data_IF_698929821035
#
_entry.id   IF_698929821035
#
_cell.length_a   1.000
_cell.length_b   1.000
_cell.length_c   1.000
_cell.angle_alpha   90.00
_cell.angle_beta   90.00
_cell.angle_gamma   90.00
#
_symmetry.space_group_name_H-M   'P 1'
#
loop_
_entity.id
_entity.type
_entity.pdbx_description
1 polymer ?
#
# COMPACT_ATOMS: atom_id res chain seq x y z
N UNK A 1 -1.77 -19.63 11.31
CA UNK A 1 -2.77 -20.39 12.27
C UNK A 1 -4.01 -20.75 11.32
N UNK A 2 -4.47 -21.81 10.94
CA UNK A 2 -5.87 -21.85 10.55
C UNK A 2 -6.86 -21.16 11.26
N UNK A 3 -7.63 -20.68 10.80
CA UNK A 3 -8.73 -19.68 11.29
C UNK A 3 -9.62 -20.69 11.89
N UNK A 4 -9.88 -20.55 13.36
CA UNK A 4 -10.90 -21.96 13.28
C UNK A 4 -12.38 -21.74 12.61
N UNK A 5 -12.62 -20.93 12.56
CA UNK A 5 -13.72 -20.52 11.29
C UNK A 5 -13.65 -21.67 9.97
N UNK A 6 -12.71 -21.74 9.94
CA UNK A 6 -12.19 -22.18 8.55
C UNK A 6 -12.36 -23.83 8.90
N UNK A 7 -12.16 -24.47 9.65
CA UNK A 7 -12.08 -25.82 10.36
C UNK A 7 -13.77 -26.58 10.20
N UNK A 8 -14.36 -24.57 10.42
CA UNK A 8 -15.98 -25.39 10.79
C UNK A 8 -16.71 -25.12 9.44
N UNK A 9 -16.43 -24.53 8.41
CA UNK A 9 -16.91 -24.47 7.33
C UNK A 9 -16.60 -25.74 6.19
N UNK A 10 -15.45 -25.91 6.56
CA UNK A 10 -14.77 -27.27 5.98
C UNK A 10 -15.61 -28.25 6.82
N UNK A 11 -16.20 -28.85 7.86
CA UNK A 11 -16.66 -29.49 8.68
C UNK A 11 -17.89 -29.09 8.05
N UNK A 12 -18.70 -28.33 8.15
CA UNK A 12 -20.39 -28.21 7.41
C UNK A 12 -20.39 -28.84 5.84
N UNK A 13 -19.03 -28.09 4.98
CA UNK A 13 -18.89 -28.50 3.73
C UNK A 13 -18.42 -29.90 3.24
N UNK A 14 -17.75 -30.83 3.91
CA UNK A 14 -18.44 -32.16 4.03
C UNK A 14 -19.50 -32.61 4.24
N UNK A 15 -20.20 -32.48 5.71
CA UNK A 15 -21.42 -32.82 6.40
C UNK A 15 -22.64 -32.63 4.99
N UNK A 16 -22.08 -31.29 4.31
CA UNK A 16 -23.51 -30.89 3.33
C UNK A 16 -23.13 -31.73 2.27
N UNK A 17 -22.11 -32.20 1.90
CA UNK A 17 -21.33 -32.38 0.24
C UNK A 17 -20.61 -31.16 -0.70
N UNK A 18 -21.21 -30.14 0.34
CA UNK A 18 -20.64 -29.00 -0.28
C UNK A 18 -19.11 -28.43 -0.53
N UNK A 19 -18.45 -29.11 -0.27
CA UNK A 19 -16.78 -29.13 0.04
C UNK A 19 -15.87 -28.11 -0.77
N UNK A 20 -16.63 -28.49 -2.07
CA UNK A 20 -15.59 -27.33 -3.31
C UNK A 20 -15.90 -26.48 -3.10
N UNK A 21 -17.41 -25.79 -3.13
CA UNK A 21 -17.90 -24.71 -2.76
C UNK A 21 -17.30 -23.95 -1.50
N UNK A 22 -17.12 -24.60 -0.63
CA UNK A 22 -16.00 -24.13 0.53
C UNK A 22 -14.53 -23.77 0.54
N UNK A 23 -13.87 -24.75 -0.42
CA UNK A 23 -12.32 -24.23 -1.17
C UNK A 23 -12.56 -23.13 -1.89
N UNK A 24 -13.64 -23.32 -2.67
CA UNK A 24 -13.78 -21.87 -3.35
C UNK A 24 -13.85 -20.52 -2.72
N UNK A 25 -14.44 -20.45 -1.64
CA UNK A 25 -14.99 -19.22 -0.43
C UNK A 25 -13.71 -18.83 0.21
N UNK A 26 -12.70 -20.55 0.42
CA UNK A 26 -11.69 -20.03 1.08
C UNK A 26 -10.55 -18.95 0.48
N UNK A 27 -10.58 -19.62 -1.08
CA UNK A 27 -9.57 -19.11 -1.92
C UNK A 27 -10.08 -17.31 -2.41
N UNK A 28 -11.21 -16.93 -2.31
CA UNK A 28 -11.27 -15.77 -2.64
C UNK A 28 -11.06 -14.85 -1.21
N UNK A 29 -11.39 -15.32 0.12
CA UNK A 29 -10.87 -14.83 1.49
C UNK A 29 -9.67 -14.72 1.45
N UNK A 30 -8.68 -15.31 0.92
CA UNK A 30 -7.16 -15.12 0.68
C UNK A 30 -6.73 -14.66 0.21
N UNK A 31 -7.55 -14.32 -1.76
CA UNK A 31 -7.55 -13.24 -2.46
C UNK A 31 -7.80 -11.91 -1.90
N UNK A 32 -8.78 -11.78 -1.18
CA UNK A 32 -9.23 -10.53 -0.68
C UNK A 32 -8.19 -9.93 0.54
N UNK A 33 -7.70 -11.04 1.19
CA UNK A 33 -6.96 -10.42 2.46
C UNK A 33 -5.59 -10.25 1.98
N UNK A 34 -5.04 -10.62 0.76
CA UNK A 34 -3.54 -10.17 0.10
C UNK A 34 -3.96 -9.02 -0.67
N UNK A 35 -5.21 -8.61 -1.13
CA UNK A 35 -5.47 -7.39 -1.55
C UNK A 35 -4.99 -6.35 -1.00
N UNK A 36 -6.46 -6.39 0.46
CA UNK A 36 -6.20 -5.77 1.17
C UNK A 36 -4.94 -5.08 1.67
N UNK A 37 -3.75 -6.36 1.75
CA UNK A 37 -2.34 -5.77 2.49
C UNK A 37 -1.67 -5.19 1.47
N UNK A 38 -2.01 -5.34 0.41
CA UNK A 38 -1.11 -4.78 -1.23
C UNK A 38 -1.55 -3.58 -0.74
N UNK A 39 -3.23 -3.34 -0.76
CA UNK A 39 -3.44 -1.25 -0.55
C UNK A 39 -3.08 -0.98 0.09
N UNK A 40 -3.38 -1.40 1.45
CA UNK A 40 -2.39 -1.13 2.95
C UNK A 40 -1.18 -0.63 2.81
N UNK A 41 -0.12 -1.56 1.86
CA UNK A 41 1.04 -1.11 1.46
C UNK A 41 1.35 0.15 0.72
N UNK A 42 0.38 -0.17 -0.47
CA UNK A 42 0.73 1.36 -1.27
C UNK A 42 -0.22 2.45 -0.49
N UNK A 43 -1.03 2.44 0.09
CA UNK A 43 -0.96 3.55 0.91
C UNK A 43 -0.10 4.48 2.11
N UNK A 44 0.96 3.95 2.14
CA UNK A 44 2.01 4.14 3.06
C UNK A 44 3.09 4.12 2.20
N UNK A 45 3.11 4.02 0.88
CA UNK A 45 4.06 4.17 -0.14
C UNK A 45 4.02 5.54 -0.38
N UNK A 46 2.69 5.74 -0.75
CA UNK A 46 2.19 7.17 -1.38
C UNK A 46 2.48 8.44 -0.62
N UNK A 47 2.83 8.85 0.37
CA UNK A 47 2.92 9.94 1.74
C UNK A 47 4.40 9.62 1.17
N UNK A 48 5.26 8.70 1.37
CA UNK A 48 6.80 8.57 1.51
C UNK A 48 7.06 9.53 0.12
N UNK A 49 6.53 8.94 -1.03
CA UNK A 49 6.76 9.67 -2.43
C UNK A 49 6.53 10.53 -2.53
N UNK A 50 5.61 11.37 -1.47
CA UNK A 50 5.27 12.88 -1.72
C UNK A 50 6.59 13.94 -1.50
N UNK A 51 6.50 13.59 0.04
CA UNK A 51 7.91 13.84 1.14
C UNK A 51 9.16 13.88 0.07
N UNK A 52 9.60 12.95 -0.33
CA UNK A 52 10.64 12.57 -1.78
C UNK A 52 10.84 13.07 -3.01
N UNK A 53 9.43 13.23 -3.44
CA UNK A 53 9.41 14.44 -4.59
C UNK A 53 9.38 15.66 -4.24
N UNK A 54 8.64 16.01 -3.21
CA UNK A 54 8.60 17.39 -2.40
C UNK A 54 10.25 17.77 -2.09
N UNK A 55 11.01 17.20 -1.49
CA UNK A 55 11.93 17.30 -0.83
C UNK A 55 12.75 17.66 -2.68
N UNK A 56 13.02 16.79 -3.29
CA UNK A 56 13.77 16.97 -4.62
C UNK A 56 13.75 18.71 -5.20
N UNK A 57 12.43 18.53 -5.48
CA UNK A 57 11.64 20.08 -6.09
C UNK A 57 11.99 21.30 -4.90
N UNK A 58 11.94 20.94 -3.85
CA UNK A 58 11.95 22.31 -2.98
C UNK A 58 13.72 22.16 -3.09
N UNK A 59 14.49 21.47 -2.94
CA UNK A 59 16.20 21.78 -2.65
C UNK A 59 16.29 22.30 -4.32
N UNK A 60 16.20 21.80 -5.67
CA UNK A 60 16.45 22.50 -6.61
C UNK A 60 16.01 23.89 -6.76
N UNK A 61 14.50 24.14 -6.31
CA UNK A 61 14.20 25.52 -6.29
C UNK A 61 15.38 26.43 -5.00
N UNK A 62 15.84 25.66 -4.14
CA UNK A 62 16.37 26.94 -3.40
C UNK A 62 17.85 26.91 -3.88
N UNK A 63 18.38 25.80 -4.49
CA UNK A 63 19.90 25.64 -5.36
C UNK A 63 19.30 26.93 -6.47
N UNK A 64 18.65 27.33 -7.23
CA UNK A 64 18.38 27.83 -8.52
C UNK A 64 18.34 29.50 -7.97
N UNK A 65 17.46 29.94 -6.82
CA UNK A 65 17.13 30.65 -6.46
C UNK A 65 18.06 31.55 -5.38
N UNK A 66 18.55 30.57 -4.82
CA UNK A 66 19.59 31.13 -4.09
C UNK A 66 20.90 32.33 -4.53
N UNK A 67 21.47 31.49 -5.49
CA UNK A 67 22.79 31.85 -6.71
C UNK A 67 22.21 33.72 -7.38
N UNK A 68 20.57 33.58 -7.78
CA UNK A 68 19.93 34.64 -8.06
C UNK A 68 19.98 35.93 -7.02
N UNK A 69 19.81 35.54 -5.82
CA UNK A 69 19.63 36.28 -4.60
C UNK A 69 20.99 37.10 -4.56
N UNK A 70 21.92 36.49 -3.97
CA UNK A 70 23.13 36.61 -4.14
C UNK A 70 23.64 37.81 -5.81
N UNK A 71 23.43 37.36 -6.69
CA UNK A 71 23.92 37.87 -7.90
C UNK A 71 23.02 40.04 -7.75
N UNK A 72 21.94 39.24 -7.30
CA UNK A 72 21.17 40.81 -6.87
C UNK A 72 21.95 42.21 -6.03
N UNK A 73 21.89 41.39 -4.32
CA UNK A 73 22.91 41.78 -3.92
C UNK A 73 23.98 42.47 -4.26
N UNK A 74 24.83 41.74 -5.68
CA UNK A 74 26.08 42.24 -5.80
C UNK A 74 26.09 43.50 -7.18
N UNK A 75 24.96 44.03 -7.43
CA UNK A 75 24.59 44.64 -8.15
C UNK A 75 24.27 46.04 -7.11
N UNK A 76 23.57 45.89 -6.35
CA UNK A 76 23.24 47.17 -5.42
C UNK A 76 24.27 47.47 -4.73
#
# INVERSE_FOLDING_TARGET
RFPRMLIAMLRIGEETGQLDNMLESLADFYEDEVKATIEGLISMIEPLMMIVIGSIVGFILIALYLPIFRMGELIH
#
